data_IF_352719525230
#
_entry.id   IF_352719525230
#
_cell.length_a   1.000
_cell.length_b   1.000
_cell.length_c   1.000
_cell.angle_alpha   90.00
_cell.angle_beta   90.00
_cell.angle_gamma   90.00
#
_symmetry.space_group_name_H-M   'P 1'
#
loop_
_entity.id
_entity.type
_entity.pdbx_description
1 polymer ?
#
# COMPACT_ATOMS: atom_id res chain seq x y z
N UNK A 1 1.41 -6.63 5.84
CA UNK A 1 0.70 -5.36 5.58
C UNK A 1 1.05 -4.81 3.56
N UNK A 2 -0.44 -4.54 2.91
CA UNK A 2 0.01 -4.61 1.51
C UNK A 2 -0.97 -3.19 1.21
N UNK A 3 -0.25 -2.26 0.46
CA UNK A 3 -0.69 -0.86 0.15
C UNK A 3 -1.46 -1.10 -1.26
N UNK A 4 -2.46 -0.19 -1.49
CA UNK A 4 -2.59 0.06 -2.65
C UNK A 4 -2.56 1.30 -2.68
N UNK A 5 -2.65 2.10 -4.35
CA UNK A 5 -3.49 2.82 -4.63
C UNK A 5 -4.64 3.43 -4.79
N UNK A 6 -5.35 4.23 -4.32
CA UNK A 6 -6.62 5.00 -4.21
C UNK A 6 -7.13 5.53 -4.99
N UNK A 7 -7.97 5.97 -6.12
CA UNK A 7 -8.32 6.97 -7.02
C UNK A 7 -8.48 8.63 -6.39
N UNK A 8 -7.86 9.08 -6.94
CA UNK A 8 -8.14 10.49 -6.34
C UNK A 8 -9.59 11.25 -5.88
N UNK A 9 -9.84 11.33 -4.85
CA UNK A 9 -11.07 12.00 -4.44
C UNK A 9 -12.32 10.42 -3.88
N UNK A 10 -11.87 9.49 -4.25
CA UNK A 10 -12.84 8.12 -3.59
C UNK A 10 -12.89 8.46 -2.26
N UNK A 11 -11.51 8.26 -1.38
CA UNK A 11 -11.48 8.33 0.72
C UNK A 11 -12.48 9.43 0.44
N UNK A 12 -12.52 10.46 0.37
CA UNK A 12 -13.36 11.51 0.13
C UNK A 12 -15.14 10.98 -0.02
N UNK A 13 -15.15 10.94 -1.11
CA UNK A 13 -16.45 10.40 -1.66
C UNK A 13 -17.59 9.49 -0.42
N UNK A 14 -16.19 8.66 -0.65
CA UNK A 14 -16.21 7.51 0.97
C UNK A 14 -16.78 7.67 2.21
N UNK A 15 -16.45 8.67 2.85
CA UNK A 15 -16.55 8.97 4.30
C UNK A 15 -15.35 8.44 4.89
N UNK A 16 -13.95 8.39 4.23
CA UNK A 16 -13.13 7.90 4.82
C UNK A 16 -13.21 6.59 5.48
N UNK A 17 -12.87 6.12 6.79
CA UNK A 17 -12.46 5.09 7.56
C UNK A 17 -14.07 4.58 7.33
N UNK A 18 -14.86 5.41 8.42
CA UNK A 18 -16.23 5.13 8.16
C UNK A 18 -17.36 4.42 7.08
N UNK A 19 -16.35 5.29 6.50
CA UNK A 19 -16.88 4.78 4.82
C UNK A 19 -16.84 2.90 4.21
N UNK A 20 -14.95 2.99 4.29
CA UNK A 20 -14.75 2.02 4.24
C UNK A 20 -14.80 0.65 4.89
N UNK A 21 -15.20 1.01 6.24
CA UNK A 21 -15.50 -0.23 7.15
C UNK A 21 -17.53 -0.31 7.14
N UNK A 22 -18.10 0.53 6.11
CA UNK A 22 -19.51 0.38 6.11
C UNK A 22 -19.59 -0.54 4.76
N UNK A 23 -18.75 -0.21 3.71
CA UNK A 23 -17.95 -1.24 2.68
C UNK A 23 -17.50 -2.64 2.74
N UNK A 24 -17.03 -2.85 4.04
CA UNK A 24 -16.31 -4.14 4.45
C UNK A 24 -17.94 -4.73 5.07
N UNK A 25 -18.65 -4.35 5.42
CA UNK A 25 -20.06 -5.24 5.74
C UNK A 25 -20.68 -5.44 4.47
N UNK A 26 -20.64 -5.32 3.55
CA UNK A 26 -21.30 -5.53 2.39
C UNK A 26 -20.43 -6.98 1.35
N UNK A 27 -18.72 -7.32 2.17
CA UNK A 27 -17.82 -8.15 1.37
C UNK A 27 -17.73 -9.08 2.46
N UNK A 28 -17.32 -8.50 3.60
CA UNK A 28 -17.14 -9.58 5.09
C UNK A 28 -18.29 -10.17 5.66
N UNK A 29 -17.88 -10.83 6.90
CA UNK A 29 -18.53 -11.39 7.80
C UNK A 29 -17.82 -11.02 9.37
N UNK A 30 -18.68 -10.64 10.37
CA UNK A 30 -18.10 -10.46 11.61
C UNK A 30 -17.07 -8.95 11.55
N UNK A 31 -17.27 -8.08 11.02
CA UNK A 31 -16.77 -6.82 10.91
C UNK A 31 -17.08 -6.10 12.37
N UNK A 32 -15.45 -5.52 12.61
CA UNK A 32 -15.66 -4.88 14.01
C UNK A 32 -14.88 -3.76 13.50
N UNK A 33 -15.09 -2.56 14.14
CA UNK A 33 -14.44 -1.33 13.75
C UNK A 33 -14.25 -0.71 15.39
N UNK A 34 -12.35 -0.24 14.89
CA UNK A 34 -12.05 0.07 16.25
C UNK A 34 -12.44 1.77 16.54
N UNK A 35 -11.59 2.32 17.33
CA UNK A 35 -11.81 3.93 17.53
C UNK A 35 -11.27 4.57 16.16
N UNK A 36 -10.52 4.23 15.81
CA UNK A 36 -9.57 4.67 14.85
C UNK A 36 -10.38 4.31 13.22
N UNK A 37 -11.38 4.07 12.57
CA UNK A 37 -12.13 3.45 11.99
C UNK A 37 -11.21 2.17 11.21
N UNK A 38 -10.07 1.85 11.78
CA UNK A 38 -9.74 0.58 11.27
C UNK A 38 -10.87 -1.11 11.20
N UNK A 39 -11.54 -1.21 10.45
CA UNK A 39 -12.16 -2.62 10.40
C UNK A 39 -11.25 -3.54 10.54
N UNK A 40 -11.82 -4.67 11.15
CA UNK A 40 -11.23 -6.11 10.92
C UNK A 40 -12.25 -6.67 10.88
N UNK A 41 -12.87 -7.93 9.68
CA UNK A 41 -13.13 -8.38 9.34
C UNK A 41 -12.61 -10.00 8.68
N UNK A 42 -13.27 -11.30 8.93
CA UNK A 42 -13.43 -12.55 7.96
C UNK A 42 -14.02 -12.85 7.24
N UNK A 43 -13.78 -13.70 6.26
CA UNK A 43 -14.63 -14.75 5.10
C UNK A 43 -14.25 -15.50 5.04
N UNK A 44 -14.45 -16.61 5.30
CA UNK A 44 -14.07 -18.23 4.63
C UNK A 44 -12.50 -18.57 5.10
N UNK A 45 -11.53 -18.35 3.76
CA UNK A 45 -10.60 -18.69 4.17
C UNK A 45 -9.28 -17.56 4.70
N UNK A 46 -9.78 -16.39 4.46
CA UNK A 46 -9.65 -14.75 5.60
C UNK A 46 -9.87 -15.01 6.45
N UNK A 47 -9.04 -15.33 7.46
CA UNK A 47 -9.55 -15.86 8.87
C UNK A 47 -9.03 -14.03 9.13
N UNK A 48 -8.60 -13.26 8.92
CA UNK A 48 -8.54 -11.54 9.39
C UNK A 48 -8.24 -10.68 7.91
N UNK A 49 -9.08 -9.69 8.02
CA UNK A 49 -8.79 -8.92 7.05
C UNK A 49 -8.56 -7.68 7.82
N UNK A 50 -7.72 -6.32 8.11
CA UNK A 50 -7.59 -5.27 8.41
C UNK A 50 -7.63 -4.56 7.44
N UNK A 51 -7.94 -3.09 7.45
CA UNK A 51 -7.72 -2.09 6.48
C UNK A 51 -8.17 -0.75 6.85
N UNK A 52 -7.79 0.10 6.66
CA UNK A 52 -7.59 1.54 6.48
C UNK A 52 -7.23 2.32 5.58
N UNK A 53 -7.35 3.87 5.54
CA UNK A 53 -7.12 4.82 4.91
C UNK A 53 -6.20 5.10 5.59
N UNK A 54 -5.03 5.54 4.94
CA UNK A 54 -3.64 5.99 5.51
C UNK A 54 -3.59 7.74 5.44
N UNK A 55 -3.04 8.47 6.04
CA UNK A 55 -2.96 9.83 5.57
C UNK A 55 -2.70 10.51 4.60
N UNK A 56 -2.15 9.67 3.80
CA UNK A 56 -1.85 10.21 2.63
C UNK A 56 -2.91 9.54 1.35
N UNK A 57 -4.07 9.22 1.90
CA UNK A 57 -4.72 8.51 1.21
C UNK A 57 -4.88 7.21 0.15
N UNK A 58 -4.07 6.36 1.11
CA UNK A 58 -3.41 5.17 0.36
C UNK A 58 -4.01 4.07 1.41
N UNK A 59 -5.05 2.55 0.60
CA UNK A 59 -5.56 1.52 1.17
C UNK A 59 -4.17 0.83 2.10
N UNK A 60 -4.21 0.56 2.96
CA UNK A 60 -3.16 -0.25 3.33
C UNK A 60 -4.25 -1.34 4.18
N UNK A 61 -3.82 -2.54 3.97
CA UNK A 61 -4.66 -3.55 4.23
C UNK A 61 -3.62 -4.71 4.84
N UNK A 62 -3.97 -5.40 5.86
CA UNK A 62 -3.25 -7.25 6.27
C UNK A 62 -4.46 -8.28 6.25
N UNK A 63 -4.50 -8.81 5.22
CA UNK A 63 -4.92 -10.46 5.54
C UNK A 63 -3.76 -11.67 5.53
N UNK A 64 -4.48 -12.08 6.59
CA UNK A 64 -4.47 -13.53 6.99
C UNK A 64 -4.95 -14.96 7.25
N UNK A 65 -4.29 -15.11 5.91
CA UNK A 65 -5.28 -16.71 4.89
C UNK A 65 -5.07 -18.17 5.90
N UNK A 66 -5.97 -18.78 5.80
CA UNK A 66 -5.63 -20.13 5.81
C UNK A 66 -4.84 -20.83 5.40
N UNK A 67 -3.80 -21.86 5.99
CA UNK A 67 -2.70 -22.11 5.36
C UNK A 67 -2.65 -23.90 6.22
N UNK A 68 -1.92 -24.84 5.50
CA UNK A 68 -1.40 -25.88 5.90
C UNK A 68 -3.15 -26.61 6.29
N UNK A 69 -2.82 -27.56 6.92
CA UNK A 69 -3.72 -28.49 7.50
C UNK A 69 -4.91 -27.98 7.27
N UNK A 70 -5.53 -27.09 8.15
CA UNK A 70 -6.48 -26.02 7.89
C UNK A 70 -7.19 -25.67 6.87
N UNK A 71 -6.19 -25.02 5.92
CA UNK A 71 -7.07 -24.69 4.26
C UNK A 71 -7.14 -26.16 3.83
N UNK A 72 -6.43 -27.12 3.71
CA UNK A 72 -6.58 -29.02 3.55
C UNK A 72 -8.28 -28.86 3.68
N UNK A 73 -8.31 -29.16 4.96
CA UNK A 73 -9.69 -29.72 5.63
C UNK A 73 -10.77 -28.45 5.50
N UNK A 74 -10.74 -27.56 5.33
CA UNK A 74 -11.75 -26.42 5.08
C UNK A 74 -12.10 -26.51 3.30
N UNK A 75 -11.13 -26.98 2.62
CA UNK A 75 -10.90 -27.20 1.02
C UNK A 75 -11.71 -28.35 0.37
N UNK A 76 -11.60 -29.45 2.00
CA UNK A 76 -12.04 -31.03 1.71
C UNK A 76 -13.59 -31.14 2.23
N UNK A 77 -13.79 -29.96 3.09
CA UNK A 77 -15.51 -29.84 3.39
C UNK A 77 -16.52 -29.87 2.52
N UNK A 78 -17.82 -29.89 2.73
CA UNK A 78 -18.89 -29.80 1.73
C UNK A 78 -19.12 -28.00 1.22
N UNK A 79 -19.27 -27.42 0.06
CA UNK A 79 -19.16 -26.49 -0.05
C UNK A 79 -17.55 -25.31 0.21
N UNK A 80 -16.77 -26.31 0.65
CA UNK A 80 -15.44 -25.62 0.98
C UNK A 80 -14.53 -24.98 -0.14
N UNK A 81 -14.44 -25.25 -1.26
CA UNK A 81 -13.86 -25.22 -2.61
C UNK A 81 -14.81 -23.39 -3.02
N UNK A 82 -15.61 -23.58 -2.79
CA UNK A 82 -17.11 -22.71 -3.31
C UNK A 82 -16.78 -21.73 -2.39
N UNK A 83 -16.63 -21.95 -1.22
CA UNK A 83 -16.55 -20.54 -0.10
C UNK A 83 -15.47 -20.04 -0.18
N UNK A 84 -13.98 -20.86 -0.94
CA UNK A 84 -12.76 -20.44 -0.83
C UNK A 84 -12.79 -19.50 -2.03
N UNK A 85 -13.28 -20.14 -3.38
CA UNK A 85 -13.66 -19.03 -4.36
C UNK A 85 -14.16 -17.97 -4.44
N UNK A 86 -15.31 -18.31 -3.64
CA UNK A 86 -16.20 -16.61 -3.13
C UNK A 86 -15.94 -15.50 -2.47
N UNK A 87 -14.67 -16.22 -1.47
CA UNK A 87 -13.74 -15.48 -0.96
C UNK A 87 -12.95 -14.46 -1.42
N UNK A 88 -12.22 -15.12 -2.12
CA UNK A 88 -11.45 -14.49 -3.59
C UNK A 88 -11.78 -13.60 -3.82
N UNK A 89 -13.26 -13.67 -4.67
CA UNK A 89 -14.31 -12.93 -5.44
C UNK A 89 -14.97 -11.50 -4.52
N UNK A 90 -15.23 -12.21 -3.62
CA UNK A 90 -15.96 -10.88 -2.30
C UNK A 90 -14.19 -10.04 -2.18
N UNK A 91 -13.36 -10.39 -2.10
CA UNK A 91 -12.03 -9.72 -1.80
C UNK A 91 -11.45 -9.01 -2.86
N UNK A 92 -11.85 -9.10 -3.95
CA UNK A 92 -11.35 -8.15 -5.13
C UNK A 92 -12.37 -7.55 -5.59
N UNK A 93 -13.62 -7.94 -5.39
CA UNK A 93 -14.90 -6.83 -5.11
C UNK A 93 -14.52 -5.45 -4.14
N UNK A 94 -13.77 -6.20 -2.78
CA UNK A 94 -13.91 -5.30 -2.24
C UNK A 94 -13.07 -4.28 -2.57
N UNK A 95 -11.52 -4.72 -2.76
CA UNK A 95 -10.45 -3.99 -3.22
C UNK A 95 -10.58 -3.14 -4.70
N UNK A 96 -11.75 -3.38 -5.64
CA UNK A 96 -12.48 -2.50 -6.51
C UNK A 96 -12.86 -2.07 -6.22
N UNK A 97 -13.50 -1.96 -5.20
CA UNK A 97 -14.92 -0.93 -4.81
C UNK A 97 -13.79 0.42 -3.69
N UNK A 98 -13.32 -0.16 -2.66
CA UNK A 98 -12.35 0.45 -2.01
C UNK A 98 -10.86 1.26 -2.35
N UNK A 99 -10.45 0.56 -3.84
CA UNK A 99 -9.57 1.97 -4.21
C UNK A 99 -9.60 2.08 -5.77
N UNK A 100 -11.08 2.25 -5.91
CA UNK A 100 -11.52 2.56 -7.45
C UNK A 100 -11.44 2.34 -8.41
N UNK A 101 -10.23 1.15 -8.86
CA UNK A 101 -9.53 0.40 -9.49
C UNK A 101 -9.54 -1.25 -9.43
N UNK A 102 -9.92 -1.64 -10.71
CA UNK A 102 -9.96 -2.91 -11.25
C UNK A 102 -8.64 -3.64 -11.06
N UNK A 103 -8.84 -4.95 -10.63
CA UNK A 103 -7.51 -5.70 -10.52
C UNK A 103 -6.41 -5.75 -11.76
N UNK A 104 -6.56 -5.02 -12.96
CA UNK A 104 -5.35 -5.13 -13.98
C UNK A 104 -5.18 -3.68 -13.54
N UNK A 105 -5.65 -3.08 -12.96
CA UNK A 105 -5.16 -1.19 -12.36
C UNK A 105 -4.55 -1.22 -11.48
N UNK A 106 -5.22 -1.99 -10.52
CA UNK A 106 -4.15 -2.15 -9.36
C UNK A 106 -2.73 -2.64 -9.84
N UNK A 107 -2.52 -3.49 -10.47
CA UNK A 107 -1.39 -4.28 -10.53
C UNK A 107 -0.31 -3.54 -11.47
N UNK A 108 -1.31 -2.48 -12.69
CA UNK A 108 -0.67 -1.79 -13.25
C UNK A 108 0.07 -0.30 -12.35
N UNK A 109 -0.59 -0.15 -11.20
CA UNK A 109 -0.14 0.91 -10.02
C UNK A 109 0.83 0.46 -9.30
N UNK A 110 0.56 -1.18 -8.85
CA UNK A 110 1.79 -1.42 -7.91
C UNK A 110 3.32 -1.13 -8.85
N UNK A 111 3.52 -1.79 -10.28
CA UNK A 111 3.80 -1.15 -10.90
C UNK A 111 5.09 -0.04 -11.03
N UNK A 112 3.94 1.45 -11.36
CA UNK A 112 4.39 2.62 -11.27
C UNK A 112 4.93 2.57 -9.97
N UNK A 113 4.77 2.44 -8.90
CA UNK A 113 4.78 2.50 -7.66
C UNK A 113 6.65 1.85 -7.70
N UNK A 114 6.37 0.42 -7.93
CA UNK A 114 7.80 0.13 -7.71
C UNK A 114 8.48 0.82 -8.87
N UNK A 115 8.69 1.18 -10.32
CA UNK A 115 9.41 1.96 -11.03
C UNK A 115 10.06 3.64 -10.28
N UNK A 116 9.11 4.19 -9.14
CA UNK A 116 9.27 5.48 -8.81
C UNK A 116 10.32 4.78 -7.09
N UNK A 117 9.96 3.86 -6.24
CA UNK A 117 11.12 3.14 -5.63
C UNK A 117 12.28 2.64 -5.97
N UNK A 118 12.42 2.19 -7.73
CA UNK A 118 13.68 1.64 -8.03
C UNK A 118 14.21 3.18 -8.40
N UNK A 119 13.80 4.26 -8.73
CA UNK A 119 14.42 5.26 -9.46
C UNK A 119 14.62 6.33 -7.99
N UNK A 120 13.76 6.16 -7.36
CA UNK A 120 14.45 7.34 -5.78
C UNK A 120 15.71 6.19 -5.48
N UNK A 121 15.57 5.17 -4.83
CA UNK A 121 17.08 4.36 -4.62
C UNK A 121 17.90 4.52 -5.65
N UNK A 122 17.91 4.25 -7.11
CA UNK A 122 19.02 4.95 -7.63
C UNK A 122 19.53 6.23 -7.69
N UNK A 123 19.04 7.30 -7.54
CA UNK A 123 19.13 8.49 -7.22
C UNK A 123 19.95 8.89 -6.12
N UNK A 124 19.18 8.53 -5.17
CA UNK A 124 19.66 8.60 -3.74
C UNK A 124 21.30 7.75 -3.96
N UNK A 125 21.91 7.06 -4.23
CA UNK A 125 23.04 6.19 -4.61
C UNK A 125 23.88 7.12 -5.52
N UNK A 126 23.10 7.83 -6.59
CA UNK A 126 24.23 8.48 -7.35
C UNK A 126 24.36 9.89 -6.19
N UNK A 127 23.33 10.36 -5.62
CA UNK A 127 23.63 11.25 -5.17
C UNK A 127 25.18 11.24 -3.88
N UNK A 128 24.75 10.34 -3.41
CA UNK A 128 25.56 9.53 -2.21
C UNK A 128 27.53 9.67 -3.11
N UNK A 129 27.30 9.42 -4.19
CA UNK A 129 28.39 9.22 -4.92
C UNK A 129 29.07 10.56 -5.16
N UNK A 130 28.07 11.63 -5.80
CA UNK A 130 28.67 12.74 -6.47
C UNK A 130 29.00 12.90 -5.18
N UNK A 131 28.38 13.64 -3.96
CA UNK A 131 29.07 13.80 -3.02
C UNK A 131 30.64 13.59 -2.65
N UNK A 132 30.91 12.06 -2.41
CA UNK A 132 32.10 11.21 -2.04
C UNK A 132 32.54 11.96 -2.89
N UNK A 133 33.04 12.05 -3.99
CA UNK A 133 33.98 12.42 -4.99
C UNK A 133 34.37 13.71 -5.46
N UNK A 134 33.38 14.62 -5.22
CA UNK A 134 33.63 15.83 -5.38
C UNK A 134 33.78 16.71 -4.29
N UNK A 135 35.32 17.12 -5.00
CA UNK A 135 35.81 18.27 -3.54
C UNK A 135 35.24 19.74 -3.86
N UNK A 136 34.31 20.08 -4.87
CA UNK A 136 33.69 21.38 -5.05
C UNK A 136 32.71 21.48 -4.60
N UNK A 137 31.73 20.62 -3.54
CA UNK A 137 30.26 21.07 -3.10
C UNK A 137 30.91 22.27 -1.93
N UNK A 138 30.08 22.84 -1.59
CA UNK A 138 30.09 23.48 -0.41
C UNK A 138 29.37 22.36 0.43
N UNK A 139 29.83 22.95 1.97
CA UNK A 139 29.09 22.04 2.66
C UNK A 139 27.49 21.96 3.15
N UNK A 140 27.20 23.30 2.60
CA UNK A 140 25.96 23.33 2.21
C UNK A 140 24.95 22.93 1.59
N UNK A 141 25.36 22.67 0.52
CA UNK A 141 24.92 22.01 -0.54
C UNK A 141 24.55 20.32 -0.35
N UNK A 142 26.02 19.68 0.42
CA UNK A 142 25.89 18.57 1.21
C UNK A 142 24.90 17.99 2.27
N UNK A 143 24.80 19.10 3.06
CA UNK A 143 23.76 19.28 3.92
C UNK A 143 22.51 18.76 3.59
N UNK A 144 22.38 20.22 2.41
CA UNK A 144 20.59 19.99 2.15
C UNK A 144 20.75 18.40 0.76
N UNK A 145 21.38 18.08 0.86
CA UNK A 145 21.47 16.83 0.04
C UNK A 145 20.93 15.82 0.87
N UNK A 146 21.98 15.48 2.01
CA UNK A 146 21.85 14.69 3.06
C UNK A 146 20.55 14.69 3.77
N UNK A 147 19.92 15.78 4.02
CA UNK A 147 18.31 16.26 4.62
C UNK A 147 17.49 15.28 3.48
N UNK A 148 17.61 15.98 1.85
CA UNK A 148 16.54 15.32 0.99
C UNK A 148 16.91 13.57 1.10
N UNK A 149 18.11 13.12 1.23
CA UNK A 149 18.18 11.52 0.80
C UNK A 149 17.61 11.35 2.25
N UNK A 150 17.63 11.59 3.23
CA UNK A 150 16.78 10.98 5.01
C UNK A 150 15.72 11.13 4.54
N UNK A 151 14.85 12.19 3.79
CA UNK A 151 13.38 12.24 3.54
C UNK A 151 13.05 11.29 2.53
N UNK A 152 13.54 11.29 1.75
CA UNK A 152 13.45 10.32 0.66
C UNK A 152 13.78 8.39 0.94
N UNK A 153 14.48 8.05 2.08
CA UNK A 153 14.78 6.97 2.73
C UNK A 153 13.52 6.25 3.85
N UNK A 154 13.09 7.71 4.42
CA UNK A 154 12.23 7.31 5.48
C UNK A 154 11.15 7.40 4.69
N UNK A 155 10.84 8.16 3.75
CA UNK A 155 9.28 7.70 2.66
C UNK A 155 9.78 6.22 2.00
N UNK A 156 10.98 5.55 1.77
CA UNK A 156 10.82 4.41 1.50
C UNK A 156 10.49 3.14 2.32
N UNK A 157 11.40 3.85 3.11
CA UNK A 157 11.06 2.74 4.75
C UNK A 157 9.85 2.50 4.57
N UNK A 158 8.36 3.62 4.75
CA UNK A 158 7.39 4.13 5.01
C UNK A 158 6.48 3.00 4.25
N UNK A 159 7.16 2.30 2.87
CA UNK A 159 6.66 2.25 1.79
C UNK A 159 5.25 3.39 1.13
N UNK A 160 6.13 4.39 1.13
CA UNK A 160 5.38 5.73 0.64
C UNK A 160 6.54 6.10 -0.86
N UNK A 161 6.01 5.56 -2.19
CA UNK A 161 6.79 5.86 -3.20
C UNK A 161 7.35 7.32 -2.91
N UNK A 162 8.43 8.20 -3.11
CA UNK A 162 8.69 9.67 -3.26
C UNK A 162 8.32 9.95 -4.78
N UNK A 163 7.76 11.02 -4.43
CA UNK A 163 7.28 11.55 -5.95
C UNK A 163 8.31 12.45 -6.93
N UNK A 164 8.36 12.10 -8.27
CA UNK A 164 9.00 12.08 -9.24
C UNK A 164 9.69 13.47 -9.26
N UNK A 165 9.00 14.83 -8.32
CA UNK A 165 9.58 16.02 -8.05
C UNK A 165 10.65 16.20 -6.94
N UNK A 166 10.69 15.26 -5.77
CA UNK A 166 11.62 15.11 -4.55
C UNK A 166 12.57 14.63 -5.45
N UNK A 167 12.50 13.69 -6.12
CA UNK A 167 13.39 12.73 -6.76
C UNK A 167 14.24 13.53 -7.45
N UNK A 168 13.34 14.37 -8.57
CA UNK A 168 13.87 15.93 -9.53
C UNK A 168 14.89 16.71 -8.48
N UNK A 169 14.33 17.23 -7.56
CA UNK A 169 15.00 18.51 -6.47
C UNK A 169 16.41 17.41 -6.30
N UNK A 170 16.54 16.77 -5.93
CA UNK A 170 17.62 15.78 -5.19
C UNK A 170 19.00 15.85 -6.45
N UNK A 171 18.46 15.41 -7.30
CA UNK A 171 19.44 15.24 -8.72
C UNK A 171 19.89 16.35 -9.27
N UNK A 172 18.91 17.49 -9.07
CA UNK A 172 19.30 18.80 -9.91
C UNK A 172 19.99 20.16 -8.92
N UNK A 173 20.16 19.40 -7.44
CA UNK A 173 21.00 19.69 -6.21
C UNK A 173 22.33 19.63 -6.38
N UNK A 174 22.86 18.54 -6.90
CA UNK A 174 24.28 17.68 -7.42
C UNK A 174 24.38 17.93 -8.66
#
# INVERSE_FOLDING_TARGET
MERFEVKRGLVKSMGGNAGLAKLATEHFNDVEVNADGVFIASFAILKSVTAEYTADGKLLVDVEQMKGQDLSDFLSADGGREQAMESRSRWSNFLDKATGYSSKQRGDKAKEQAKKFSKAKSEIKTALKTMEMSDSLSQETIDKANAMIAELEKMIEEGTAPSEGKVKKLKDLL
#
